data_IF_810834793219
#
_entry.id   IF_810834793219
#
_cell.length_a   1.000
_cell.length_b   1.000
_cell.length_c   1.000
_cell.angle_alpha   90.00
_cell.angle_beta   90.00
_cell.angle_gamma   90.00
#
_symmetry.space_group_name_H-M   'P 1'
#
loop_
_entity.id
_entity.type
_entity.pdbx_description
1 polymer ?
#
# COMPACT_ATOMS: atom_id res chain seq x y z
N UNK A 1 2.23 0.81 4.45
CA UNK A 1 3.30 1.00 5.19
C UNK A 1 4.24 2.16 4.46
N UNK A 2 4.82 2.69 5.07
CA UNK A 2 5.61 4.61 4.22
C UNK A 2 6.98 3.65 4.17
N UNK A 3 7.53 4.02 3.80
CA UNK A 3 9.61 4.00 3.42
C UNK A 3 9.86 5.16 3.05
N UNK A 4 11.82 4.86 3.78
CA UNK A 4 12.17 6.24 3.42
C UNK A 4 13.01 6.33 2.52
N UNK A 5 13.54 5.07 1.56
CA UNK A 5 14.21 4.79 0.32
C UNK A 5 13.66 3.61 0.12
N UNK A 6 13.76 3.69 -1.48
CA UNK A 6 13.84 2.57 -2.44
C UNK A 6 14.10 0.89 -2.17
N UNK A 7 15.44 1.31 -1.12
CA UNK A 7 16.36 0.33 -0.68
C UNK A 7 15.78 -0.49 0.69
N UNK A 8 14.73 0.76 1.09
CA UNK A 8 14.07 -0.12 2.52
C UNK A 8 13.32 -1.50 1.75
N UNK A 9 12.95 -1.21 0.34
CA UNK A 9 11.69 -2.18 0.14
C UNK A 9 12.39 -3.79 0.14
N UNK A 10 13.78 -3.76 -0.53
CA UNK A 10 14.43 -5.17 -0.48
C UNK A 10 14.83 -5.85 0.73
N UNK A 11 14.45 -5.16 2.04
CA UNK A 11 14.65 -5.47 3.27
C UNK A 11 13.28 -6.02 3.53
N UNK A 12 12.03 -5.61 3.21
CA UNK A 12 10.70 -6.12 3.76
C UNK A 12 10.03 -6.93 3.18
N UNK A 13 10.58 -7.30 1.97
CA UNK A 13 9.89 -8.42 0.97
C UNK A 13 10.73 -9.83 0.74
N UNK A 14 9.99 -11.17 0.89
CA UNK A 14 10.58 -12.55 0.69
C UNK A 14 11.36 -12.40 -0.63
N UNK A 15 10.86 -12.11 -1.68
CA UNK A 15 11.74 -11.92 -3.22
C UNK A 15 11.33 -10.49 -3.56
N UNK A 16 11.71 -9.23 -3.83
CA UNK A 16 11.12 -8.52 -4.68
C UNK A 16 11.13 -8.63 -6.77
N UNK A 17 10.19 -8.52 -7.10
CA UNK A 17 9.87 -9.21 -8.13
C UNK A 17 10.30 -7.96 -9.27
N UNK A 18 10.46 -8.03 -10.55
CA UNK A 18 11.72 -7.26 -11.28
C UNK A 18 10.49 -5.91 -11.65
N UNK A 19 8.98 -6.48 -11.62
CA UNK A 19 8.20 -5.42 -11.81
C UNK A 19 7.68 -4.16 -10.77
N UNK A 20 7.85 -4.88 -9.61
CA UNK A 20 8.00 -3.99 -8.32
C UNK A 20 9.59 -2.70 -8.36
N UNK A 21 10.46 -3.10 -8.61
CA UNK A 21 11.59 -2.54 -9.17
C UNK A 21 11.02 -1.94 -10.37
N UNK A 22 10.83 -2.05 -11.31
CA UNK A 22 10.08 -1.34 -12.50
C UNK A 22 9.38 0.21 -12.16
N UNK A 23 8.63 -0.35 -11.15
CA UNK A 23 7.25 0.34 -10.63
C UNK A 23 8.19 1.25 -9.60
N UNK A 24 8.55 0.89 -9.11
CA UNK A 24 9.45 1.86 -7.60
C UNK A 24 10.02 3.43 -8.36
N UNK A 25 10.70 2.31 -9.74
CA UNK A 25 11.80 3.40 -10.19
C UNK A 25 11.19 4.72 -10.86
N UNK A 26 10.01 3.79 -11.68
CA UNK A 26 9.02 5.02 -12.37
C UNK A 26 8.42 5.92 -11.29
N UNK A 27 7.75 5.20 -10.42
CA UNK A 27 7.08 6.32 -9.84
C UNK A 27 7.30 6.92 -7.96
N UNK A 28 8.02 6.00 -7.59
CA UNK A 28 8.72 6.57 -5.91
C UNK A 28 9.87 7.32 -6.26
N UNK A 29 10.01 8.35 -5.45
CA UNK A 29 8.99 8.78 -4.20
C UNK A 29 7.22 9.38 -4.82
N UNK A 30 6.67 9.14 -4.55
CA UNK A 30 5.34 9.58 -5.74
C UNK A 30 4.11 8.66 -4.52
N UNK A 31 3.08 8.94 -5.53
CA UNK A 31 1.78 8.94 -5.81
C UNK A 31 1.16 7.13 -5.88
N UNK A 32 2.33 6.17 -6.25
CA UNK A 32 2.08 4.86 -6.01
C UNK A 32 2.39 3.86 -5.22
N UNK A 33 1.24 2.57 -4.79
CA UNK A 33 1.24 2.33 -3.28
C UNK A 33 1.52 0.90 -4.20
N UNK A 34 2.42 -0.18 -3.34
CA UNK A 34 2.79 -1.51 -4.33
C UNK A 34 2.62 -2.67 -3.36
N UNK A 35 1.78 -3.38 -3.98
CA UNK A 35 1.58 -4.55 -2.63
C UNK A 35 2.42 -6.01 -2.89
N UNK A 36 3.22 -6.43 -2.44
CA UNK A 36 3.77 -7.77 -2.05
C UNK A 36 3.85 -8.54 -1.09
N UNK A 37 4.18 -9.47 -1.42
CA UNK A 37 4.34 -10.69 0.09
C UNK A 37 5.58 -10.44 0.62
N UNK A 38 5.22 -10.04 1.98
CA UNK A 38 6.44 -9.70 2.80
C UNK A 38 7.22 -10.87 3.62
N UNK A 39 8.37 -10.78 3.75
CA UNK A 39 9.31 -11.60 4.41
C UNK A 39 8.55 -12.43 5.63
N UNK A 40 8.77 -13.33 5.69
CA UNK A 40 8.47 -14.99 6.69
C UNK A 40 9.08 -14.13 8.06
N UNK A 41 10.21 -13.93 8.44
CA UNK A 41 10.99 -13.33 9.05
C UNK A 41 10.56 -12.26 9.81
N UNK A 42 9.19 -11.49 9.14
CA UNK A 42 8.93 -10.84 9.88
C UNK A 42 7.92 -10.38 10.98
N UNK A 43 8.31 -10.87 12.28
CA UNK A 43 6.98 -10.68 13.29
C UNK A 43 6.20 -9.10 13.34
N UNK A 44 5.65 -8.87 12.23
CA UNK A 44 4.74 -7.60 12.26
C UNK A 44 3.49 -8.29 12.40
N UNK A 45 3.18 -7.42 13.40
CA UNK A 45 1.36 -7.98 13.33
C UNK A 45 0.25 -6.68 12.61
N UNK A 46 0.54 -6.91 11.39
CA UNK A 46 -0.35 -6.14 10.33
C UNK A 46 -1.62 -6.18 10.21
N UNK A 47 -2.22 -7.28 11.32
CA UNK A 47 -3.66 -7.67 11.56
C UNK A 47 -3.60 -8.54 10.46
N UNK A 48 -4.58 -9.18 9.68
CA UNK A 48 -5.24 -10.00 8.62
C UNK A 48 -5.12 -9.44 7.30
N UNK A 49 -3.26 -9.32 7.10
CA UNK A 49 -2.67 -9.30 5.71
C UNK A 49 -2.74 -10.34 4.54
N UNK A 50 -3.04 -11.53 5.12
CA UNK A 50 -3.02 -12.88 4.56
C UNK A 50 -1.21 -13.04 3.88
N UNK A 51 -0.31 -12.32 4.86
CA UNK A 51 0.81 -12.84 4.35
C UNK A 51 1.57 -11.26 3.76
N UNK A 52 0.56 -10.80 3.11
CA UNK A 52 0.76 -9.31 2.10
C UNK A 52 1.05 -7.65 3.00
N UNK A 53 1.86 -6.92 2.05
CA UNK A 53 2.09 -5.90 2.82
C UNK A 53 1.87 -4.85 1.75
N UNK A 54 1.31 -3.57 1.39
CA UNK A 54 0.94 -2.70 0.94
C UNK A 54 2.47 -1.42 1.53
N UNK A 55 3.07 -1.35 0.12
CA UNK A 55 4.36 -0.27 0.80
C UNK A 55 4.51 0.91 -0.38
N UNK A 56 4.97 1.97 0.27
CA UNK A 56 4.63 3.19 -0.73
C UNK A 56 6.33 3.91 -0.01
N UNK A 57 7.13 4.45 -0.75
CA UNK A 57 7.82 6.07 -0.60
C UNK A 57 7.13 7.09 -1.21
N UNK A 58 6.67 8.26 -0.39
CA UNK A 58 5.90 9.26 -0.45
C UNK A 58 6.73 10.12 -1.22
N UNK A 59 5.64 11.32 -1.46
CA UNK A 59 6.91 12.34 -2.11
C UNK A 59 6.17 13.66 -1.03
N UNK A 60 6.62 13.40 -0.01
CA UNK A 60 6.46 14.58 1.06
C UNK A 60 7.60 14.93 1.82
N UNK A 61 8.49 16.21 1.91
CA UNK A 61 9.92 16.21 2.13
C UNK A 61 9.87 15.54 3.86
N UNK A 62 8.82 16.73 4.68
CA UNK A 62 8.93 15.79 6.17
C UNK A 62 8.38 14.53 6.45
N UNK A 63 7.55 13.83 5.44
CA UNK A 63 7.55 12.83 5.62
C UNK A 63 9.00 11.67 5.38
N UNK A 64 9.40 12.17 4.41
CA UNK A 64 10.96 11.30 4.43
C UNK A 64 11.74 11.60 5.03
N UNK A 65 11.65 12.93 6.07
CA UNK A 65 12.07 12.98 7.03
C UNK A 65 12.84 12.45 8.35
N UNK A 66 10.86 12.14 8.50
CA UNK A 66 10.72 11.44 9.49
C UNK A 66 10.71 9.90 9.76
N UNK A 67 10.74 9.29 8.22
CA UNK A 67 11.33 8.03 7.47
C UNK A 67 12.41 7.84 7.75
N UNK A 68 13.26 8.72 7.48
CA UNK A 68 14.83 8.41 7.74
C UNK A 68 15.46 8.57 9.18
N UNK A 69 14.18 9.00 10.27
CA UNK A 69 14.59 9.38 11.88
C UNK A 69 13.88 7.63 12.26
N UNK A 70 12.72 7.49 11.95
CA UNK A 70 12.23 6.36 12.74
C UNK A 70 12.47 5.16 11.47
N UNK A 71 12.57 5.09 10.72
CA UNK A 71 12.29 4.05 9.69
C UNK A 71 11.27 3.63 8.82
N UNK A 72 11.03 2.22 8.76
CA UNK A 72 9.40 1.85 7.84
C UNK A 72 8.26 2.46 8.78
N UNK A 73 7.26 2.55 8.59
CA UNK A 73 6.42 3.56 9.11
C UNK A 73 4.86 2.84 8.85
N UNK A 74 4.40 1.91 9.69
CA UNK A 74 2.55 1.29 9.64
C UNK A 74 1.95 2.77 10.05
N UNK A 75 1.34 2.99 8.78
CA UNK A 75 0.18 4.25 8.51
C UNK A 75 -1.28 4.38 8.23
N UNK A 76 -2.53 4.70 8.58
CA UNK A 76 -3.04 4.97 7.89
C UNK A 76 -3.75 6.49 7.40
N UNK A 77 -4.86 6.78 6.91
CA UNK A 77 -5.33 8.00 6.51
C UNK A 77 -5.42 8.72 8.11
N UNK A 78 -5.11 10.12 8.37
CA UNK A 78 -5.75 10.99 9.62
C UNK A 78 -6.85 11.31 9.71
N UNK A 79 -7.95 10.35 10.04
CA UNK A 79 -9.09 10.69 10.21
C UNK A 79 -9.97 9.87 11.02
N UNK A 80 -10.57 9.99 12.02
CA UNK A 80 -11.84 8.87 12.72
C UNK A 80 -12.48 7.94 11.42
N UNK A 81 -12.91 6.83 12.09
CA UNK A 81 -13.66 5.90 10.88
C UNK A 81 -14.74 6.72 10.65
N UNK A 82 -15.12 7.08 9.37
CA UNK A 82 -16.07 7.58 8.96
C UNK A 82 -15.93 8.97 8.90
N UNK A 83 -14.70 9.39 9.33
CA UNK A 83 -14.54 11.67 8.81
C UNK A 83 -13.56 10.83 7.31
N UNK A 84 -14.12 12.38 6.59
CA UNK A 84 -13.04 12.16 5.47
C UNK A 84 -11.27 11.99 5.85
N UNK A 85 -10.41 12.13 5.78
CA UNK A 85 -8.89 12.64 5.68
C UNK A 85 -8.57 13.82 6.03
N UNK A 86 -8.10 13.95 7.27
CA UNK A 86 -7.71 15.21 7.33
C UNK A 86 -6.58 15.64 6.47
N UNK A 87 -6.33 16.88 6.04
CA UNK A 87 -5.74 17.74 4.72
C UNK A 87 -4.74 18.38 5.42
N UNK A 88 -4.94 19.19 6.59
CA UNK A 88 -4.13 19.93 7.49
C UNK A 88 -3.98 18.90 8.68
N UNK A 89 -2.32 19.69 9.67
CA UNK A 89 -2.48 19.03 10.99
C UNK A 89 -3.66 19.70 11.98
N UNK A 90 -3.76 20.71 11.65
CA UNK A 90 -5.64 21.53 12.35
C UNK A 90 -6.75 20.60 12.20
N UNK A 91 -6.76 19.91 10.82
CA UNK A 91 -8.17 19.16 10.46
C UNK A 91 -7.95 17.65 11.37
N UNK A 92 -6.99 17.11 11.30
CA UNK A 92 -6.39 16.01 11.84
C UNK A 92 -6.19 16.39 13.54
N UNK A 93 -5.65 17.43 14.48
CA UNK A 93 -5.90 17.47 15.63
C UNK A 93 -7.23 17.65 15.79
N UNK A 94 -8.01 18.71 15.26
CA UNK A 94 -9.62 18.03 15.37
C UNK A 94 -10.41 17.08 15.32
N UNK A 95 -9.75 16.32 15.00
CA UNK A 95 -10.38 15.17 15.17
C UNK A 95 -10.16 14.37 15.98
N UNK A 96 -9.06 14.03 15.82
CA UNK A 96 -8.18 12.98 16.26
C UNK A 96 -7.98 13.58 18.12
N UNK A 97 -7.74 15.02 18.39
CA UNK A 97 -7.25 14.91 19.66
C UNK A 97 -6.01 14.38 20.70
N UNK A 98 -6.67 13.79 21.60
CA UNK A 98 -5.66 13.70 22.66
C UNK A 98 -5.23 12.34 22.33
N UNK A 99 -5.96 11.62 21.17
CA UNK A 99 -5.75 9.94 20.84
C UNK A 99 -3.97 10.11 19.67
N UNK A 100 -3.99 10.87 19.41
CA UNK A 100 -2.93 10.84 18.97
C UNK A 100 -1.42 12.27 19.50
N UNK A 101 -0.44 11.73 19.88
CA UNK A 101 0.28 12.55 20.94
C UNK A 101 1.01 13.82 20.11
N UNK A 102 1.84 13.43 18.65
CA UNK A 102 2.09 14.63 18.46
C UNK A 102 1.75 14.54 16.55
N UNK A 103 1.57 15.74 16.47
CA UNK A 103 0.95 16.72 15.51
C UNK A 103 2.17 16.77 14.55
N UNK A 104 2.12 16.55 13.17
CA UNK A 104 3.47 17.55 12.39
C UNK A 104 2.63 18.69 11.48
N UNK A 105 3.13 20.06 11.77
CA UNK A 105 2.54 21.09 11.09
C UNK A 105 3.58 20.88 9.72
N UNK A 106 3.09 20.71 8.59
CA UNK A 106 3.57 20.63 6.98
C UNK A 106 2.72 21.79 5.90
N UNK A 107 1.89 22.79 6.23
CA UNK A 107 0.78 22.76 5.12
C UNK A 107 -0.35 21.69 4.58
N UNK A 108 -1.01 22.16 4.09
CA UNK A 108 -1.61 21.35 3.46
C UNK A 108 -1.57 20.07 2.66
N UNK A 109 -2.30 18.88 2.31
CA UNK A 109 -1.80 18.06 1.53
C UNK A 109 -2.11 18.75 0.02
N UNK A 110 -1.12 18.37 -0.95
CA UNK A 110 -0.97 19.16 -2.30
C UNK A 110 -1.86 17.94 -2.94
N UNK A 111 -1.77 16.79 -2.44
CA UNK A 111 -2.42 15.81 -3.84
C UNK A 111 -3.80 15.45 -2.80
N UNK A 112 -4.91 15.80 -3.40
CA UNK A 112 -6.15 15.50 -3.17
C UNK A 112 -6.52 14.05 -3.68
N UNK A 113 -5.90 13.57 -4.41
CA UNK A 113 -6.26 11.66 -5.01
C UNK A 113 -5.17 11.10 -4.32
N UNK A 114 -6.19 10.14 -3.70
CA UNK A 114 -5.35 8.74 -3.07
C UNK A 114 -3.97 8.03 -4.07
N UNK A 115 -3.34 7.11 -3.71
CA UNK A 115 -1.99 6.65 -4.60
C UNK A 115 -2.76 5.66 -5.35
N UNK A 116 -2.43 5.46 -6.54
CA UNK A 116 -3.07 4.46 -7.17
C UNK A 116 -2.13 2.81 -6.50
N UNK A 117 -2.97 1.90 -6.29
CA UNK A 117 -2.36 0.21 -5.72
C UNK A 117 -2.51 -0.54 -6.82
N UNK A 118 -0.97 -0.87 -6.65
CA UNK A 118 -1.17 -2.30 -7.20
C UNK A 118 -0.96 -3.50 -6.87
N UNK A 119 -1.34 -4.62 -6.76
CA UNK A 119 -1.29 -5.85 -6.86
C UNK A 119 -0.05 -6.84 -7.10
N UNK A 120 1.26 -7.31 -6.80
CA UNK A 120 2.38 -7.86 -7.53
C UNK A 120 2.10 -8.93 -6.86
N UNK A 121 1.49 -9.70 -6.10
CA UNK A 121 0.74 -11.06 -4.90
C UNK A 121 0.66 -11.69 -6.48
N UNK A 122 -0.06 -12.20 -7.22
CA UNK A 122 -0.61 -12.72 -8.28
C UNK A 122 0.52 -12.93 -9.55
N UNK A 123 0.29 -14.01 -10.52
CA UNK A 123 0.83 -14.75 -11.69
C UNK A 123 0.59 -12.88 -12.37
N UNK A 124 -0.57 -12.48 -12.31
CA UNK A 124 -0.96 -11.56 -13.27
C UNK A 124 -0.77 -10.06 -12.43
N UNK A 125 -0.02 -9.42 -12.52
CA UNK A 125 -0.06 -7.87 -11.98
C UNK A 125 -1.41 -7.07 -11.93
N UNK A 126 -2.09 -6.47 -11.17
CA UNK A 126 -2.88 -5.61 -11.30
C UNK A 126 -3.57 -4.44 -10.19
N UNK A 127 -4.35 -3.68 -11.42
CA UNK A 127 -3.95 -2.53 -10.40
C UNK A 127 -5.49 -2.75 -9.88
N UNK A 128 -5.42 -2.06 -8.40
CA UNK A 128 -6.82 -2.54 -6.96
C UNK A 128 -7.46 -1.23 -6.92
N UNK A 129 -6.49 -0.02 -7.24
CA UNK A 129 -6.96 1.24 -7.35
C UNK A 129 -6.35 2.32 -7.93
N UNK A 130 -7.13 3.06 -9.19
CA UNK A 130 -6.73 3.93 -9.90
C UNK A 130 -6.67 5.24 -9.30
N UNK A 131 -6.17 6.00 -8.86
CA UNK A 131 -5.60 7.04 -8.05
C UNK A 131 -4.73 7.97 -8.47
N UNK A 132 -3.94 9.21 -7.97
CA UNK A 132 -3.30 9.92 -8.79
C UNK A 132 -2.27 9.72 -9.77
N UNK A 133 -1.91 8.29 -10.11
CA UNK A 133 -1.08 7.64 -10.97
C UNK A 133 -2.38 6.81 -12.11
N UNK A 134 -2.20 7.88 -13.39
CA UNK A 134 -3.35 7.04 -14.35
C UNK A 134 -3.23 5.66 -14.50
N UNK A 135 -4.00 4.19 -14.59
CA UNK A 135 -4.36 3.03 -15.30
C UNK A 135 -2.90 2.82 -16.57
N UNK A 136 -3.16 3.78 -17.78
CA UNK A 136 -2.46 3.82 -18.56
C UNK A 136 -0.92 4.29 -18.58
N UNK A 137 -0.40 4.80 -17.43
CA UNK A 137 0.60 5.08 -17.13
C UNK A 137 1.68 4.21 -16.60
N UNK A 138 0.91 3.59 -15.51
CA UNK A 138 1.25 1.78 -14.76
C UNK A 138 1.83 0.92 -15.97
N UNK A 139 0.63 0.78 -16.65
CA UNK A 139 0.30 0.02 -18.02
C UNK A 139 1.79 -0.04 -19.17
N UNK A 140 2.06 1.36 -19.49
CA UNK A 140 2.95 1.63 -20.21
C UNK A 140 4.64 1.21 -19.38
N UNK A 141 4.88 0.89 -17.87
CA UNK A 141 5.73 0.24 -17.43
C UNK A 141 5.89 -1.15 -17.30
N UNK A 142 3.83 -1.69 -17.33
CA UNK A 142 3.70 -3.11 -17.35
C UNK A 142 2.48 -3.66 -18.05
N UNK A 143 3.44 -3.92 -19.16
CA UNK A 143 2.09 -3.66 -20.18
C UNK A 143 1.01 -4.82 -20.31
N UNK A 144 1.74 -6.02 -19.28
CA UNK A 144 0.38 -7.22 -18.89
C UNK A 144 -0.56 -6.63 -17.80
N UNK A 145 -0.52 -5.74 -16.85
CA UNK A 145 -1.41 -5.54 -16.09
C UNK A 145 -2.47 -5.47 -16.19
N UNK A 146 -3.36 -5.56 -15.58
CA UNK A 146 -4.60 -5.43 -15.49
C UNK A 146 -5.72 -4.61 -14.73
N UNK A 147 -6.95 -4.02 -15.44
CA UNK A 147 -7.23 -3.06 -14.45
C UNK A 147 -8.23 -3.15 -13.44
N UNK A 148 -8.55 -2.45 -12.31
CA UNK A 148 -9.91 -3.24 -11.33
C UNK A 148 -10.89 -3.04 -11.99
N UNK A 149 -11.21 -3.26 -13.14
CA UNK A 149 -12.30 -3.55 -14.18
C UNK A 149 -12.46 -4.87 -15.00
N UNK A 150 -11.58 -5.61 -15.09
CA UNK A 150 -10.52 -6.56 -15.73
C UNK A 150 -11.00 -7.62 -15.10
N UNK A 151 -12.47 -7.88 -14.78
CA UNK A 151 -13.10 -8.68 -13.74
C UNK A 151 -11.73 -9.98 -12.68
N UNK A 152 -12.49 -10.36 -11.33
CA UNK A 152 -11.49 -11.33 -10.59
C UNK A 152 -12.26 -12.58 -11.00
N UNK A 153 -11.06 -13.57 -11.21
CA UNK A 153 -11.26 -14.42 -11.09
C UNK A 153 -10.84 -15.16 -10.24
N UNK A 154 -10.38 -14.65 -9.03
CA UNK A 154 -10.15 -15.46 -7.67
C UNK A 154 -10.65 -15.89 -6.60
N UNK A 155 -11.88 -15.18 -6.83
CA UNK A 155 -13.08 -15.52 -6.03
C UNK A 155 -13.99 -16.89 -5.95
N UNK A 156 -13.24 -17.80 -6.88
CA UNK A 156 -13.94 -19.20 -6.72
C UNK A 156 -13.13 -20.21 -5.91
N UNK A 157 -11.75 -20.13 -6.34
CA UNK A 157 -10.86 -21.23 -6.38
C UNK A 157 -10.37 -21.30 -4.40
N UNK A 158 -10.44 -20.34 -3.95
CA UNK A 158 -10.24 -20.12 -2.35
C UNK A 158 -11.26 -21.34 -1.64
N UNK A 159 -12.56 -20.92 -2.24
CA UNK A 159 -13.68 -21.80 -1.78
C UNK A 159 -13.94 -22.92 -1.82
N UNK A 160 -13.46 -23.56 -3.05
CA UNK A 160 -13.57 -25.02 -3.49
C UNK A 160 -12.26 -25.81 -2.52
N UNK A 161 -11.47 -25.32 -2.08
CA UNK A 161 -10.52 -26.14 -1.12
C UNK A 161 -10.99 -26.93 0.18
N UNK A 162 -12.43 -26.30 0.50
CA UNK A 162 -12.68 -26.35 2.10
C UNK A 162 -13.92 -27.59 1.78
N UNK A 163 -13.96 -28.12 0.75
CA UNK A 163 -14.97 -29.10 0.73
C UNK A 163 -14.56 -30.66 0.36
N UNK A 164 -13.89 -31.30 1.05
CA UNK A 164 -14.01 -33.06 0.90
C UNK A 164 -14.89 -33.69 1.86
N UNK A 165 -15.07 -34.99 1.60
CA UNK A 165 -16.59 -34.87 2.11
C UNK A 165 -16.16 -35.66 3.84
N UNK A 166 -17.34 -35.59 4.29
CA UNK A 166 -17.49 -36.98 5.67
C UNK A 166 -17.94 -38.27 4.87
N UNK A 167 -17.07 -39.12 5.34
CA UNK A 167 -17.61 -40.45 4.69
C UNK A 167 -17.97 -41.15 5.97
N UNK A 168 -19.36 -41.43 5.23
CA UNK A 168 -20.67 -42.85 5.61
C UNK A 168 -19.79 -43.71 6.71
N UNK A 169 -20.16 -43.66 8.01
CA UNK A 169 -20.36 -45.15 8.42
C UNK A 169 -21.18 -45.52 9.54
#
# INVERSE_FOLDING_TARGET
>A
MLVGSRHTLDGLVFMLPKLARDLADAFWPGALTIIVEHAPSLQWDLGETGGTVAVRMPLHPVALEVLRETGPMAVSSANKLGQPAARTAEEAREQLGYAVRIYLEAGASVDPEPSSIVDLTGEVPRVLRNGAIPFEKIRDVVPDIVGPDDGDHRSEERSASQQSPDVES
#
